data_IF_669725188996
#
_entry.id   IF_669725188996
#
_cell.length_a   1.000
_cell.length_b   1.000
_cell.length_c   1.000
_cell.angle_alpha   90.00
_cell.angle_beta   90.00
_cell.angle_gamma   90.00
#
_symmetry.space_group_name_H-M   'P 1'
#
loop_
_entity.id
_entity.type
_entity.pdbx_description
1 polymer ?
#
# COMPACT_ATOMS: atom_id res chain seq x y z
N UNK A 1 -13.00 -23.79 -13.17
CA UNK A 1 -12.96 -23.95 -11.79
C UNK A 1 -13.80 -24.40 -11.03
N UNK A 2 -13.15 -25.22 -10.24
CA UNK A 2 -13.98 -25.77 -9.19
C UNK A 2 -14.80 -25.30 -8.51
N UNK A 3 -15.70 -26.06 -8.53
CA UNK A 3 -17.16 -25.30 -7.78
C UNK A 3 -17.18 -26.15 -6.26
N UNK A 4 -16.47 -25.91 -5.81
CA UNK A 4 -17.02 -26.88 -3.92
C UNK A 4 -17.97 -26.53 -3.60
N UNK A 5 -19.16 -28.02 -3.19
CA UNK A 5 -20.12 -27.49 -3.22
C UNK A 5 -20.62 -27.29 -1.20
N UNK A 6 -19.49 -27.46 -0.65
CA UNK A 6 -19.04 -27.42 0.60
C UNK A 6 -17.79 -26.27 0.57
N UNK A 7 -17.93 -25.16 0.51
CA UNK A 7 -16.93 -23.85 0.81
C UNK A 7 -17.11 -22.52 1.53
N UNK A 8 -16.68 -22.01 2.32
CA UNK A 8 -16.59 -20.64 2.65
C UNK A 8 -15.42 -19.91 2.18
N UNK A 9 -15.58 -18.65 2.14
CA UNK A 9 -14.38 -17.75 1.91
C UNK A 9 -14.18 -17.22 2.96
N UNK A 10 -12.69 -17.37 3.71
CA UNK A 10 -12.25 -17.26 4.72
C UNK A 10 -11.17 -16.21 4.27
N UNK A 11 -11.35 -14.98 4.82
CA UNK A 11 -10.07 -13.84 4.82
C UNK A 11 -8.80 -13.86 4.93
N UNK A 12 -7.52 -13.93 4.42
CA UNK A 12 -6.91 -14.05 5.14
C UNK A 12 -6.00 -12.99 6.02
N UNK A 13 -5.26 -12.35 7.33
CA UNK A 13 -5.40 -11.91 8.24
C UNK A 13 -3.67 -11.82 7.86
N UNK A 14 -3.35 -10.72 8.73
CA UNK A 14 -2.15 -10.25 9.62
C UNK A 14 -2.60 -9.95 11.09
N UNK A 15 -1.23 -10.26 12.12
CA UNK A 15 -1.76 -10.00 13.39
C UNK A 15 -1.36 -7.80 13.02
N UNK A 16 -2.76 -7.88 13.30
CA UNK A 16 -2.86 -5.95 12.60
C UNK A 16 -1.92 -4.91 13.97
N UNK A 17 -1.46 -5.54 15.93
CA UNK A 17 -1.15 -4.95 16.20
C UNK A 17 0.05 -4.91 16.53
N UNK A 18 1.18 -5.24 15.56
CA UNK A 18 2.40 -5.29 15.05
C UNK A 18 2.31 -3.80 14.04
N UNK A 19 1.12 -3.19 13.55
CA UNK A 19 1.17 -2.28 12.75
C UNK A 19 0.12 -1.14 13.56
N UNK A 20 0.38 -0.57 14.75
CA UNK A 20 -0.52 0.25 14.87
C UNK A 20 -0.44 1.79 14.52
N UNK A 21 -1.06 2.23 14.88
CA UNK A 21 -1.88 3.66 14.10
C UNK A 21 -0.87 4.81 15.16
N UNK A 22 0.14 5.21 14.83
CA UNK A 22 0.58 6.33 16.04
C UNK A 22 -0.09 7.75 15.57
N UNK A 23 -1.40 8.19 16.86
CA UNK A 23 -1.97 9.25 16.56
C UNK A 23 -1.02 10.85 16.22
N UNK A 24 0.71 10.28 16.92
CA UNK A 24 1.63 11.33 17.26
C UNK A 24 2.08 12.21 15.83
N UNK A 25 2.39 11.76 15.38
CA UNK A 25 2.87 11.53 13.70
C UNK A 25 2.68 11.74 12.57
N UNK A 26 1.17 11.75 13.19
CA UNK A 26 0.50 12.43 11.63
C UNK A 26 -0.08 13.62 12.02
N UNK A 27 0.37 14.40 11.76
CA UNK A 27 0.12 16.16 12.02
C UNK A 27 -0.65 16.54 10.81
N UNK A 28 -1.17 17.34 10.64
CA UNK A 28 -2.18 17.63 9.29
C UNK A 28 -1.24 18.20 8.48
N UNK A 29 -0.84 17.36 7.54
CA UNK A 29 0.26 17.65 6.55
C UNK A 29 -0.14 18.84 6.12
N UNK A 30 0.72 19.91 6.14
CA UNK A 30 0.95 21.51 5.80
C UNK A 30 1.39 21.22 4.10
N UNK A 31 0.63 22.37 3.92
CA UNK A 31 1.71 22.30 2.51
C UNK A 31 3.05 22.53 2.07
N UNK A 32 3.55 22.88 3.22
CA UNK A 32 4.82 23.39 3.22
C UNK A 32 6.08 21.82 4.03
N UNK A 33 5.38 20.87 4.37
CA UNK A 33 6.13 19.17 4.31
C UNK A 33 6.45 18.76 3.20
N UNK A 34 7.13 17.91 3.24
CA UNK A 34 6.88 16.89 2.32
C UNK A 34 5.43 15.80 2.23
N UNK A 35 4.93 15.88 1.04
CA UNK A 35 4.27 14.66 1.15
C UNK A 35 5.19 13.41 0.98
N UNK A 36 5.35 12.26 2.10
CA UNK A 36 5.67 11.04 2.25
C UNK A 36 5.04 9.93 1.87
N UNK A 37 5.62 9.59 0.46
CA UNK A 37 5.18 8.26 -0.09
C UNK A 37 6.03 7.40 0.49
N UNK A 38 5.47 6.22 0.49
CA UNK A 38 5.76 4.63 0.59
C UNK A 38 5.85 3.65 -0.31
N UNK A 39 6.65 3.31 -0.67
CA UNK A 39 6.57 1.45 -1.62
C UNK A 39 7.49 0.39 -0.29
N UNK A 40 6.62 -0.56 -0.02
CA UNK A 40 6.98 -2.02 0.56
C UNK A 40 7.05 -3.25 -0.07
N UNK A 41 8.40 -3.76 -0.87
CA UNK A 41 8.14 -4.97 -1.39
C UNK A 41 9.11 -5.41 -2.10
N UNK A 42 9.33 -6.57 -2.38
CA UNK A 42 10.60 -6.66 -3.57
C UNK A 42 10.97 -5.77 -4.97
N UNK A 43 12.05 -5.70 -5.02
CA UNK A 43 12.74 -4.44 -6.03
C UNK A 43 12.82 -5.25 -7.39
N UNK A 44 11.57 -6.06 -7.99
CA UNK A 44 11.75 -6.40 -9.43
C UNK A 44 10.35 -5.46 -10.20
N UNK A 45 10.54 -6.25 -11.61
CA UNK A 45 10.08 -5.92 -12.88
C UNK A 45 8.21 -5.90 -12.52
N UNK A 46 7.74 -7.04 -11.87
CA UNK A 46 6.37 -7.29 -11.93
C UNK A 46 5.76 -6.77 -10.75
N UNK A 47 6.64 -6.13 -9.58
CA UNK A 47 6.27 -5.28 -8.75
C UNK A 47 5.69 -3.93 -9.06
N UNK A 48 6.54 -3.24 -10.08
CA UNK A 48 6.43 -2.19 -10.23
C UNK A 48 6.96 -0.94 -10.00
N UNK A 49 7.47 -1.03 -9.05
CA UNK A 49 8.82 0.21 -8.30
C UNK A 49 9.11 1.27 -9.33
N UNK A 50 9.30 0.41 -10.35
CA UNK A 50 10.21 1.69 -11.14
C UNK A 50 8.46 3.06 -11.60
N UNK A 51 7.57 2.53 -11.70
CA UNK A 51 5.99 3.34 -11.67
C UNK A 51 6.22 4.49 -10.56
N UNK A 52 6.13 4.16 -9.30
CA UNK A 52 6.40 5.22 -8.57
C UNK A 52 7.41 6.26 -8.66
N UNK A 53 8.58 5.68 -9.12
CA UNK A 53 9.90 7.07 -9.28
C UNK A 53 9.37 7.62 -10.70
N UNK A 54 8.95 6.94 -11.30
CA UNK A 54 8.23 7.70 -13.08
C UNK A 54 7.26 8.41 -12.64
N UNK A 55 6.37 8.15 -11.12
CA UNK A 55 5.36 9.59 -11.05
C UNK A 55 5.65 10.15 -10.47
N UNK A 56 7.15 10.18 -9.35
CA UNK A 56 7.73 11.34 -8.79
C UNK A 56 7.97 12.30 -9.38
N UNK A 57 9.15 11.75 -10.84
CA UNK A 57 9.29 12.61 -12.39
C UNK A 57 8.29 12.84 -12.73
N UNK A 58 7.16 12.90 -13.06
CA UNK A 58 6.15 13.21 -13.47
C UNK A 58 5.83 14.27 -12.79
N UNK A 59 5.31 14.12 -11.52
CA UNK A 59 4.78 15.61 -10.17
C UNK A 59 5.62 16.31 -10.28
N UNK A 60 7.31 16.22 -10.08
CA UNK A 60 8.18 17.00 -10.06
C UNK A 60 8.09 18.17 -11.37
N UNK A 61 8.18 17.29 -12.74
CA UNK A 61 8.19 18.50 -13.50
C UNK A 61 6.60 19.27 -14.23
N UNK A 62 5.77 18.42 -13.23
CA UNK A 62 4.13 19.09 -13.28
C UNK A 62 3.88 20.57 -12.29
N UNK A 63 4.76 20.48 -11.30
CA UNK A 63 4.40 20.60 -9.86
C UNK A 63 5.92 20.99 -9.35
N UNK A 64 6.82 21.74 -9.74
CA UNK A 64 8.35 21.51 -9.35
C UNK A 64 8.09 22.39 -7.70
N UNK A 65 7.12 22.80 -7.32
CA UNK A 65 7.03 23.40 -5.70
C UNK A 65 7.02 22.24 -5.20
N UNK A 66 5.97 21.07 -5.11
CA UNK A 66 5.40 20.37 -4.59
C UNK A 66 6.73 19.39 -3.94
N UNK A 67 6.79 19.28 -2.27
CA UNK A 67 7.66 18.98 -1.99
C UNK A 67 7.13 17.13 -2.02
N UNK A 68 7.98 16.13 -1.94
CA UNK A 68 7.17 15.53 -1.90
C UNK A 68 8.70 14.27 -1.33
N UNK A 69 8.21 13.16 -1.00
CA UNK A 69 9.92 12.23 -0.54
C UNK A 69 8.93 10.03 -0.73
N UNK A 70 9.62 9.83 -1.66
CA UNK A 70 9.47 8.19 -1.97
C UNK A 70 9.95 7.74 -1.11
N UNK A 71 9.72 6.88 0.20
CA UNK A 71 10.56 5.83 0.72
C UNK A 71 10.72 4.38 0.38
N UNK A 72 11.52 3.79 -0.28
CA UNK A 72 11.38 2.68 -0.92
C UNK A 72 12.13 1.26 0.05
N UNK A 73 11.43 0.48 0.73
CA UNK A 73 11.73 -0.43 1.22
C UNK A 73 11.99 -1.92 0.76
N UNK A 74 12.36 -2.52 0.69
CA UNK A 74 12.95 -3.85 -0.01
C UNK A 74 14.22 -4.06 -0.79
N UNK A 75 14.11 -5.65 -1.54
CA UNK A 75 15.38 -5.73 -2.20
C UNK A 75 15.07 -6.18 -3.29
N UNK A 76 16.06 -6.31 -4.31
CA UNK A 76 16.24 -7.45 -5.24
C UNK A 76 17.16 -7.35 -6.28
N UNK A 77 17.39 -7.51 -7.56
CA UNK A 77 18.62 -8.09 -8.01
C UNK A 77 19.39 -6.89 -8.08
N UNK A 78 20.87 -6.96 -8.00
CA UNK A 78 21.57 -5.60 -7.87
C UNK A 78 21.56 -4.74 -9.20
N UNK A 79 21.13 -5.36 -10.28
CA UNK A 79 21.33 -4.66 -11.78
C UNK A 79 20.39 -4.06 -11.68
N UNK A 80 18.86 -4.70 -11.19
CA UNK A 80 17.49 -4.11 -11.44
C UNK A 80 17.45 -2.40 -10.25
N UNK A 81 18.32 -2.71 -9.42
CA UNK A 81 18.37 -2.24 -8.00
C UNK A 81 19.63 -0.45 -8.81
N UNK A 82 20.14 -0.87 -9.72
CA UNK A 82 21.40 0.29 -10.47
C UNK A 82 20.12 0.61 -11.44
N UNK A 83 19.52 0.14 -12.51
CA UNK A 83 18.46 0.68 -12.85
C UNK A 83 17.50 1.50 -12.39
N UNK A 84 17.02 1.09 -11.40
CA UNK A 84 15.77 2.51 -10.31
C UNK A 84 16.65 3.38 -10.00
N UNK A 85 18.25 3.54 -9.58
CA UNK A 85 18.74 4.45 -9.71
C UNK A 85 19.33 5.42 -10.42
N UNK A 86 19.69 4.72 -11.44
CA UNK A 86 19.80 5.16 -12.91
C UNK A 86 18.77 5.79 -13.48
N UNK A 87 17.35 5.30 -13.20
CA UNK A 87 16.14 6.13 -13.11
C UNK A 87 16.04 7.34 -12.67
N UNK A 88 15.98 7.26 -11.25
CA UNK A 88 15.92 8.80 -10.40
C UNK A 88 17.05 9.80 -10.96
N UNK A 89 17.93 9.46 -11.46
CA UNK A 89 19.02 10.59 -12.02
C UNK A 89 18.53 10.58 -13.49
N UNK A 90 17.54 10.39 -13.89
CA UNK A 90 17.31 10.24 -15.15
C UNK A 90 16.19 11.52 -15.20
N UNK A 91 15.30 11.10 -14.43
CA UNK A 91 14.26 11.92 -13.81
C UNK A 91 14.27 13.04 -13.10
N UNK A 92 16.11 12.99 -12.77
CA UNK A 92 16.22 14.19 -11.33
C UNK A 92 15.54 14.09 -10.30
N UNK A 93 15.01 12.67 -10.01
CA UNK A 93 14.21 13.12 -8.87
C UNK A 93 15.22 11.99 -7.25
N UNK A 94 16.27 12.16 -7.66
CA UNK A 94 17.17 10.83 -6.92
C UNK A 94 17.01 11.82 -5.60
N UNK A 95 17.03 12.69 -4.88
CA UNK A 95 16.91 13.97 -3.60
C UNK A 95 16.21 13.48 -3.01
N UNK A 96 14.96 13.01 -3.96
CA UNK A 96 13.43 12.81 -3.37
C UNK A 96 13.42 11.09 -3.02
N UNK A 97 13.90 10.46 -3.01
CA UNK A 97 13.90 9.07 -3.06
C UNK A 97 15.12 8.19 -2.07
N UNK A 98 14.40 7.53 -1.26
CA UNK A 98 15.55 6.89 -0.34
C UNK A 98 14.99 5.46 -0.80
N UNK A 99 16.39 5.00 -1.28
CA UNK A 99 16.39 3.45 -1.07
C UNK A 99 17.27 2.63 0.54
N UNK A 100 16.41 2.00 0.92
CA UNK A 100 16.20 1.63 2.96
C UNK A 100 16.99 0.65 2.46
N UNK A 101 16.82 -0.35 1.35
CA UNK A 101 16.84 -2.38 1.79
C UNK A 101 15.56 -2.41 2.56
N UNK A 102 16.03 -4.05 2.09
CA UNK A 102 15.64 -4.52 2.78
C UNK A 102 15.40 -4.69 4.57
N UNK A 103 14.15 -4.58 5.28
CA UNK A 103 14.10 -4.34 6.84
C UNK A 103 13.41 -5.69 7.20
N UNK A 104 13.80 -5.96 8.54
CA UNK A 104 13.21 -6.97 9.52
C UNK A 104 12.01 -6.58 9.63
N UNK A 105 11.00 -7.61 9.83
CA UNK A 105 9.67 -7.14 9.75
C UNK A 105 9.10 -6.08 10.97
N UNK A 106 9.20 -6.35 12.17
CA UNK A 106 9.62 -5.74 12.97
C UNK A 106 9.95 -3.70 13.53
N UNK A 107 11.11 -4.16 11.73
CA UNK A 107 11.21 -2.02 11.80
C UNK A 107 9.88 -1.72 10.38
N UNK A 108 9.30 -2.73 9.89
CA UNK A 108 8.37 -2.00 9.11
C UNK A 108 7.28 -1.41 10.01
N UNK A 109 6.56 -1.21 10.70
CA UNK A 109 5.61 -0.25 11.25
C UNK A 109 6.21 1.05 11.20
N UNK A 110 6.88 1.45 11.67
CA UNK A 110 7.34 3.19 11.53
C UNK A 110 7.89 3.56 10.10
N UNK A 111 7.60 2.92 9.20
CA UNK A 111 7.80 3.35 7.59
C UNK A 111 6.24 3.41 7.43
N UNK A 112 5.48 2.55 7.90
CA UNK A 112 3.85 2.83 7.45
C UNK A 112 3.41 3.82 7.97
N UNK A 113 3.77 4.01 9.77
CA UNK A 113 3.38 5.17 10.51
C UNK A 113 4.06 6.26 10.42
N UNK A 114 5.19 6.60 9.14
CA UNK A 114 6.00 7.98 8.60
C UNK A 114 5.37 8.39 7.31
N UNK A 115 4.50 6.98 6.37
CA UNK A 115 3.73 6.98 5.03
C UNK A 115 2.65 8.08 5.22
N UNK A 116 2.22 9.40 4.60
CA UNK A 116 1.05 9.56 4.20
C UNK A 116 0.29 8.78 2.99
N UNK A 117 0.95 8.29 2.34
CA UNK A 117 0.44 7.42 0.79
C UNK A 117 1.25 6.24 1.12
N UNK A 118 0.88 4.59 1.03
CA UNK A 118 1.19 3.54 0.30
C UNK A 118 1.32 3.69 -1.04
N UNK A 119 2.34 3.38 -1.54
CA UNK A 119 1.87 3.28 -3.60
C UNK A 119 1.96 1.49 -3.54
N UNK A 120 0.73 1.23 -3.87
CA UNK A 120 0.82 -0.60 -4.83
C UNK A 120 0.74 -0.92 -5.97
N UNK A 121 1.86 -0.95 -6.21
CA UNK A 121 2.37 -0.51 -8.46
C UNK A 121 2.23 -1.98 -8.61
N UNK A 122 2.09 -3.17 -8.03
CA UNK A 122 2.48 -4.42 -8.79
C UNK A 122 1.70 -4.47 -10.25
N UNK A 123 2.28 -4.91 -10.93
CA UNK A 123 1.95 -5.09 -12.47
C UNK A 123 1.23 -6.95 -12.79
N UNK A 124 1.97 -7.33 -11.59
CA UNK A 124 1.43 -9.01 -11.28
C UNK A 124 0.05 -8.72 -10.55
N UNK A 125 -1.25 -9.89 -10.63
CA UNK A 125 -2.21 -10.20 -9.85
C UNK A 125 -2.17 -10.91 -8.57
N UNK A 126 -1.81 -9.90 -7.17
CA UNK A 126 -1.14 -10.36 -6.15
C UNK A 126 -2.30 -11.23 -5.40
N UNK A 127 -1.71 -12.63 -4.93
CA UNK A 127 -2.54 -13.63 -4.49
C UNK A 127 -3.64 -12.80 -3.46
N UNK A 128 -2.82 -12.36 -2.32
CA UNK A 128 -3.20 -11.68 -0.97
C UNK A 128 -3.06 -10.59 -0.50
N UNK A 129 -1.37 -9.83 -1.32
CA UNK A 129 -1.20 -8.11 -0.89
C UNK A 129 -1.10 -7.93 0.45
N UNK A 130 -0.87 -8.69 1.34
CA UNK A 130 -0.38 -8.54 3.33
C UNK A 130 -0.01 -7.19 3.69
N UNK A 131 0.89 -6.24 2.59
CA UNK A 131 1.49 -4.73 2.73
C UNK A 131 0.45 -4.20 2.64
N UNK A 132 -0.90 -4.39 2.16
CA UNK A 132 -1.80 -3.42 2.12
C UNK A 132 -2.69 -3.19 3.34
N UNK A 133 -3.06 -4.39 3.56
CA UNK A 133 -3.37 -4.73 5.06
C UNK A 133 -2.46 -3.71 6.23
N UNK A 134 -0.98 -4.14 6.08
CA UNK A 134 -0.07 -3.46 6.94
C UNK A 134 -0.31 -2.10 7.08
N UNK A 135 -0.29 -1.50 5.62
CA UNK A 135 -0.30 -0.33 5.43
C UNK A 135 -1.78 0.63 5.86
N UNK A 136 -2.96 -0.08 5.68
CA UNK A 136 -3.76 0.47 6.22
C UNK A 136 -4.34 0.38 8.16
N UNK A 137 -3.64 -0.66 8.49
CA UNK A 137 -4.02 -0.55 9.75
C UNK A 137 -2.86 0.13 10.13
N UNK A 138 -1.68 0.61 9.65
CA UNK A 138 -0.91 1.69 10.31
C UNK A 138 -1.28 3.17 9.93
N UNK A 139 -2.17 3.45 9.10
CA UNK A 139 -2.91 4.28 8.97
C UNK A 139 -2.22 5.44 7.91
N UNK A 140 -1.83 4.95 6.76
CA UNK A 140 -1.50 5.16 5.47
C UNK A 140 -2.26 5.07 4.56
N UNK A 141 -3.13 6.17 3.53
CA UNK A 141 -3.82 5.48 2.49
C UNK A 141 -3.21 4.78 1.38
N UNK A 142 -4.08 4.10 0.78
CA UNK A 142 -3.44 2.98 0.23
C UNK A 142 -3.82 3.52 -1.21
N UNK A 143 -2.35 3.67 -2.36
CA UNK A 143 -3.32 4.33 -4.09
C UNK A 143 -2.29 3.03 -4.40
N UNK A 144 -3.15 2.21 -5.57
CA UNK A 144 -2.92 0.80 -5.80
C UNK A 144 -3.57 0.56 -7.34
N UNK A 145 -3.02 -0.44 -7.66
CA UNK A 145 -3.18 -1.38 -8.64
C UNK A 145 -4.38 -2.43 -8.22
N UNK A 146 -5.86 -2.34 -8.24
CA UNK A 146 -6.27 -3.30 -7.53
C UNK A 146 -6.57 -4.80 -8.68
N UNK A 147 -5.44 -5.34 -8.24
CA UNK A 147 -5.78 -6.76 -9.21
C UNK A 147 -5.16 -7.86 -8.32
N UNK A 148 -5.90 -9.03 -8.51
CA UNK A 148 -5.65 -10.01 -8.12
C UNK A 148 -6.57 -10.16 -6.32
N UNK A 149 -5.82 -10.73 -5.67
CA UNK A 149 -6.81 -10.52 -4.56
C UNK A 149 -6.13 -9.11 -3.70
N UNK A 150 -5.58 -8.54 -4.22
CA UNK A 150 -5.75 -6.99 -3.82
C UNK A 150 -6.69 -6.06 -4.22
N UNK A 151 -7.83 -6.74 -4.96
CA UNK A 151 -8.89 -6.59 -5.33
C UNK A 151 -10.05 -6.82 -4.43
N UNK A 152 -9.66 -7.82 -3.56
CA UNK A 152 -10.41 -8.08 -2.52
C UNK A 152 -10.24 -7.10 -1.76
N UNK A 153 -9.25 -6.54 -0.93
CA UNK A 153 -9.12 -5.98 0.04
C UNK A 153 -9.23 -3.84 -0.46
N UNK A 154 -8.94 -3.69 -2.15
CA UNK A 154 -8.81 -2.20 -1.95
C UNK A 154 -10.56 -2.14 -2.74
N UNK A 155 -11.49 -1.23 -1.98
CA UNK A 155 -12.60 -1.02 -2.27
C UNK A 155 -12.36 0.57 -2.91
N UNK A 156 -12.27 1.01 -3.96
CA UNK A 156 -12.38 1.95 -4.71
C UNK A 156 -13.42 3.09 -4.18
N UNK A 157 -12.71 4.37 -3.89
CA UNK A 157 -12.88 5.38 -3.32
C UNK A 157 -14.08 5.57 -1.58
N UNK A 158 -13.67 4.33 -1.28
CA UNK A 158 -14.03 3.74 -0.02
C UNK A 158 -13.00 3.31 0.67
N UNK A 159 -11.61 2.83 0.58
CA UNK A 159 -10.24 2.71 1.64
C UNK A 159 -9.03 2.58 0.89
N UNK A 160 -9.52 2.96 -0.81
CA UNK A 160 -8.44 2.84 -1.54
C UNK A 160 -8.49 4.10 -2.67
N UNK A 161 -7.64 4.09 -3.27
CA UNK A 161 -7.85 5.31 -4.71
C UNK A 161 -7.16 3.94 -5.44
N UNK A 162 -7.69 3.76 -6.81
CA UNK A 162 -7.31 2.87 -7.53
C UNK A 162 -6.79 3.58 -8.74
N UNK A 163 -5.94 3.16 -9.52
CA UNK A 163 -5.06 2.60 -11.36
C UNK A 163 -5.25 1.62 -11.58
N UNK A 164 -5.16 1.72 -13.15
CA UNK A 164 -4.72 0.14 -13.99
C UNK A 164 -3.64 -0.27 -13.59
N UNK A 165 -3.23 -0.91 -13.80
CA UNK A 165 -1.72 -2.13 -13.87
C UNK A 165 -0.72 -1.47 -15.03
N UNK A 166 0.44 -0.54 -14.51
CA UNK A 166 1.10 0.36 -15.40
C UNK A 166 0.61 1.67 -16.12
N UNK A 167 -0.44 2.15 -15.32
CA UNK A 167 -0.74 2.86 -15.47
C UNK A 167 -0.32 4.57 -14.80
N UNK A 168 0.96 4.75 -15.13
CA UNK A 168 1.51 6.15 -14.59
C UNK A 168 0.79 7.11 -13.98
N UNK A 169 0.53 7.52 -15.58
CA UNK A 169 -1.13 8.50 -15.70
C UNK A 169 -1.65 8.88 -14.27
N UNK A 170 -2.83 7.40 -14.04
CA UNK A 170 -3.56 7.27 -13.02
C UNK A 170 -2.99 7.59 -11.95
N UNK A 171 -2.03 6.47 -11.78
CA UNK A 171 -0.99 6.52 -10.60
C UNK A 171 -0.73 8.17 -9.94
N UNK A 172 -0.44 8.88 -11.04
CA UNK A 172 -0.13 10.57 -10.80
C UNK A 172 -1.48 11.20 -10.42
N UNK A 173 -2.32 10.78 -11.17
CA UNK A 173 -3.64 11.23 -10.61
C UNK A 173 -4.29 11.25 -9.03
N UNK A 174 -4.13 10.32 -8.56
CA UNK A 174 -4.63 9.79 -7.54
C UNK A 174 -3.34 10.19 -6.33
N UNK A 175 -2.41 10.44 -6.44
CA UNK A 175 -1.50 11.22 -5.34
C UNK A 175 -1.30 12.59 -5.54
N UNK A 176 -2.01 13.40 -6.81
CA UNK A 176 -2.38 14.78 -6.59
C UNK A 176 -3.61 15.00 -6.15
N UNK A 177 -4.46 13.99 -5.93
CA UNK A 177 -5.82 14.38 -5.77
C UNK A 177 -5.70 14.03 -3.94
N UNK A 178 -4.78 12.97 -3.90
CA UNK A 178 -4.81 13.21 -2.20
C UNK A 178 -4.13 13.83 -1.43
N UNK A 179 -3.14 14.74 -2.16
CA UNK A 179 -2.13 15.45 -2.31
C UNK A 179 -3.30 17.18 -1.92
N UNK A 180 -4.04 17.67 -2.64
CA UNK A 180 -4.73 18.79 -2.80
C UNK A 180 -6.17 18.16 -1.72
N UNK A 181 -6.78 17.16 -1.66
CA UNK A 181 -7.76 16.88 -0.97
C UNK A 181 -7.40 16.06 0.45
N UNK A 182 -7.61 17.11 1.42
CA UNK A 182 -6.69 16.44 2.87
C UNK A 182 -8.01 15.81 3.52
N UNK A 183 -9.23 15.90 3.41
CA UNK A 183 -10.54 15.95 3.58
C UNK A 183 -10.39 14.20 3.35
N UNK A 184 -10.88 14.08 1.58
CA UNK A 184 -10.88 12.75 1.20
C UNK A 184 -9.80 12.18 1.88
N UNK A 185 -8.41 12.03 2.23
CA UNK A 185 -7.24 11.44 2.70
C UNK A 185 -7.69 11.20 3.73
N UNK A 186 -8.09 11.86 4.97
CA UNK A 186 -8.93 11.90 6.17
C UNK A 186 -9.54 11.01 6.15
N UNK A 187 -10.31 10.83 5.32
CA UNK A 187 -11.95 9.71 5.12
C UNK A 187 -11.33 8.23 4.67
N UNK A 188 -10.73 8.46 3.78
CA UNK A 188 -9.98 6.85 3.30
C UNK A 188 -8.92 6.54 4.54
N UNK A 189 -8.32 7.18 5.13
CA UNK A 189 -7.61 6.44 6.08
C UNK A 189 -8.54 5.90 7.08
N UNK A 190 -8.78 6.51 7.84
CA UNK A 190 -9.84 6.04 8.78
C UNK A 190 -11.21 4.82 8.60
N UNK A 191 -11.66 4.72 7.51
CA UNK A 191 -12.43 3.53 6.68
C UNK A 191 -11.15 2.41 6.06
N UNK A 192 -9.82 2.91 6.22
CA UNK A 192 -8.82 1.64 5.82
C UNK A 192 -8.36 0.95 6.93
N UNK A 193 -8.39 1.93 7.83
CA UNK A 193 -7.54 1.41 9.30
C UNK A 193 -8.96 0.70 9.94
N UNK A 194 -9.85 1.01 9.95
CA UNK A 194 -11.09 0.15 10.29
C UNK A 194 -11.66 -1.46 10.04
N UNK A 195 -11.68 -1.08 8.26
CA UNK A 195 -11.37 -2.24 7.75
C UNK A 195 -10.79 -3.17 7.70
N UNK A 196 -8.97 -2.99 7.85
CA UNK A 196 -7.85 -4.03 8.31
C UNK A 196 -8.47 -4.63 9.93
N UNK A 197 -8.74 -3.79 10.68
CA UNK A 197 -8.57 -4.64 12.11
C UNK A 197 -10.17 -4.85 12.33
N UNK A 198 -11.36 -4.75 11.39
CA UNK A 198 -12.22 -5.37 11.37
C UNK A 198 -12.72 -6.25 10.99
N UNK A 199 -11.48 -6.73 9.69
CA UNK A 199 -12.08 -7.77 8.48
C UNK A 199 -10.54 -8.80 8.59
N UNK A 200 -9.59 -8.27 8.48
CA UNK A 200 -8.50 -9.13 8.43
C UNK A 200 -7.28 -8.77 9.80
N UNK A 201 -7.35 -9.25 10.53
CA UNK A 201 -6.77 -9.42 12.29
C UNK A 201 -6.94 -10.70 12.42
N UNK A 202 -5.82 -11.27 12.89
CA UNK A 202 -6.12 -12.72 13.25
C UNK A 202 -7.08 -13.48 13.91
N UNK A 203 -7.65 -13.06 14.91
CA UNK A 203 -8.56 -13.13 15.56
C UNK A 203 -10.13 -13.58 14.66
N UNK A 204 -10.25 -12.53 14.05
CA UNK A 204 -11.55 -12.51 12.84
C UNK A 204 -10.78 -13.63 12.03
N UNK A 205 -10.17 -14.05 11.51
CA UNK A 205 -10.00 -14.98 10.72
C UNK A 205 -10.11 -16.53 11.64
N UNK A 206 -9.60 -16.15 12.61
CA UNK A 206 -9.77 -17.75 13.46
C UNK A 206 -11.26 -18.07 13.96
N UNK A 207 -12.01 -16.67 14.55
CA UNK A 207 -13.50 -16.89 14.53
C UNK A 207 -14.03 -17.55 12.93
N UNK A 208 -13.94 -16.97 12.12
CA UNK A 208 -14.42 -17.35 10.90
C UNK A 208 -13.92 -18.99 10.16
N UNK A 209 -13.25 -19.66 10.88
CA UNK A 209 -12.34 -21.18 10.69
C UNK A 209 -13.67 -21.60 12.04
N UNK A 210 -13.50 -20.94 12.90
CA UNK A 210 -14.18 -22.06 13.74
C UNK A 210 -15.65 -21.70 13.27
N UNK A 211 -16.16 -20.75 13.08
CA UNK A 211 -17.48 -20.61 12.31
C UNK A 211 -17.91 -21.69 11.66
N UNK A 212 -16.94 -22.08 10.42
CA UNK A 212 -17.41 -22.86 9.37
C UNK A 212 -16.94 -24.62 9.92
N UNK A 213 -16.28 -24.48 10.91
CA UNK A 213 -16.19 -26.34 11.54
C UNK A 213 -17.19 -26.34 12.38
N UNK A 214 -18.08 -25.63 13.19
CA UNK A 214 -19.45 -25.58 13.74
C UNK A 214 -20.12 -26.22 12.85
N UNK A 215 -20.59 -25.64 11.58
CA UNK A 215 -22.02 -25.41 10.64
C UNK A 215 -21.49 -26.82 10.34
N UNK A 216 -20.29 -27.00 9.89
CA UNK A 216 -20.01 -28.31 9.23
C UNK A 216 -20.11 -29.82 9.91
N UNK A 217 -19.85 -29.73 11.29
CA UNK A 217 -19.91 -30.53 11.89
C UNK A 217 -21.24 -30.53 13.30
N UNK A 218 -21.91 -29.58 12.84
CA UNK A 218 -23.40 -29.66 13.36
C UNK A 218 -24.43 -30.32 11.92
N UNK A 219 -24.32 -29.81 11.10
CA UNK A 219 -24.46 -30.72 9.79
C UNK A 219 -24.34 -32.10 9.26
N UNK A 220 -23.39 -32.79 9.82
CA UNK A 220 -23.30 -33.98 10.07
C UNK A 220 -24.11 -35.08 11.07
#
# INVERSE_FOLDING_TARGET
GIHPQHASVIPGAIDVHRYPHSHADHNPHEETEPLRLLYVGRLTHDKGVHLAIEALGQIRRARPHMALQLTIVGQGEAGYQEKLRALTQKLAVAEQVDFVGAQPKEALPQFYQQAHIFLFTSLWAEPFGRVLIEAMASGAVVVGAATGGAAEIMQPEQNALTFAPGDVNGLVAQILRLHCDQNLRNRLRQTARRQATEKFDVPQMAAGIEHYLKEITAAA
#
